data_IF_824558082376
#
_entry.id   IF_824558082376
#
_cell.length_a   1.000
_cell.length_b   1.000
_cell.length_c   1.000
_cell.angle_alpha   90.00
_cell.angle_beta   90.00
_cell.angle_gamma   90.00
#
_symmetry.space_group_name_H-M   'P 1'
#
loop_
_entity.id
_entity.type
_entity.pdbx_description
1 polymer ?
#
# COMPACT_ATOMS: atom_id res chain seq x y z
N UNK A 1 58.94 -28.79 -39.94
CA UNK A 1 58.39 -28.00 -39.33
C UNK A 1 56.77 -28.35 -39.27
N UNK A 2 55.81 -28.45 -38.19
CA UNK A 2 55.02 -28.98 -37.93
C UNK A 2 53.64 -28.02 -37.88
N UNK A 3 52.94 -27.67 -38.78
CA UNK A 3 51.55 -26.59 -38.24
C UNK A 3 51.05 -27.30 -37.71
N UNK A 4 50.71 -26.92 -36.44
CA UNK A 4 50.08 -26.97 -35.60
C UNK A 4 48.84 -26.14 -35.96
N UNK A 5 47.33 -25.95 -36.55
CA UNK A 5 46.12 -25.66 -36.91
C UNK A 5 45.40 -25.62 -35.37
N UNK A 6 45.21 -24.51 -34.88
CA UNK A 6 44.56 -24.12 -33.94
C UNK A 6 42.93 -24.51 -34.44
N UNK A 7 42.11 -24.92 -33.96
CA UNK A 7 40.50 -24.76 -34.65
C UNK A 7 39.60 -23.44 -33.77
N UNK A 8 39.75 -22.31 -34.42
CA UNK A 8 39.52 -21.67 -33.22
C UNK A 8 37.36 -21.69 -33.38
N UNK A 9 37.32 -21.45 -32.54
CA UNK A 9 35.92 -22.04 -31.77
C UNK A 9 35.13 -20.56 -32.80
N UNK A 10 34.35 -21.04 -33.71
CA UNK A 10 33.11 -20.16 -34.16
C UNK A 10 32.62 -19.47 -33.13
N UNK A 11 32.35 -18.38 -32.65
CA UNK A 11 31.17 -17.65 -32.05
C UNK A 11 30.12 -17.64 -32.80
N UNK A 12 28.65 -18.21 -32.06
CA UNK A 12 27.59 -18.30 -33.02
C UNK A 12 27.14 -17.14 -32.11
N UNK A 13 26.43 -15.62 -32.62
CA UNK A 13 25.41 -14.90 -32.59
C UNK A 13 24.19 -15.33 -32.59
N UNK A 14 23.65 -14.39 -31.66
CA UNK A 14 21.75 -14.63 -31.66
C UNK A 14 21.19 -13.89 -33.19
N UNK A 15 20.61 -14.06 -33.73
CA UNK A 15 19.76 -13.48 -34.64
C UNK A 15 18.82 -12.77 -34.73
N UNK A 16 18.92 -12.01 -35.82
CA UNK A 16 17.83 -10.73 -35.65
C UNK A 16 16.76 -11.54 -35.33
N UNK A 17 15.97 -12.13 -35.49
CA UNK A 17 14.67 -12.69 -35.43
C UNK A 17 14.46 -13.66 -34.33
N UNK A 18 15.35 -14.16 -33.82
CA UNK A 18 15.84 -14.82 -32.03
C UNK A 18 15.31 -13.62 -31.00
N UNK A 19 15.90 -12.10 -31.05
CA UNK A 19 15.90 -11.74 -30.42
C UNK A 19 14.34 -10.84 -30.48
N UNK A 20 13.66 -10.47 -31.89
CA UNK A 20 12.33 -10.08 -32.51
C UNK A 20 11.41 -11.37 -31.37
N UNK A 21 11.43 -12.42 -31.82
CA UNK A 21 10.54 -13.40 -31.28
C UNK A 21 10.71 -13.57 -29.72
N UNK A 22 11.90 -13.04 -29.06
CA UNK A 22 11.94 -13.28 -27.65
C UNK A 22 11.33 -12.10 -27.26
N UNK A 23 11.65 -11.41 -27.52
CA UNK A 23 10.84 -9.26 -27.02
C UNK A 23 9.66 -9.74 -27.57
N UNK A 24 8.90 -10.37 -28.48
CA UNK A 24 7.49 -10.42 -28.85
C UNK A 24 6.79 -11.24 -27.41
N UNK A 25 7.16 -12.43 -26.89
CA UNK A 25 6.73 -13.37 -26.17
C UNK A 25 7.18 -12.52 -24.71
N UNK A 26 8.21 -11.88 -24.61
CA UNK A 26 8.29 -10.93 -23.18
C UNK A 26 7.52 -9.63 -22.97
N UNK A 27 6.99 -9.29 -23.78
CA UNK A 27 5.95 -8.38 -24.03
C UNK A 27 4.52 -8.49 -23.52
N UNK A 28 4.40 -9.98 -23.98
CA UNK A 28 2.82 -10.29 -23.74
C UNK A 28 2.92 -10.98 -21.92
N UNK A 29 4.08 -11.63 -21.89
CA UNK A 29 3.84 -11.80 -20.59
C UNK A 29 4.05 -10.88 -19.57
N UNK A 30 4.52 -9.57 -19.46
CA UNK A 30 4.94 -8.67 -18.66
C UNK A 30 4.11 -7.85 -18.82
N UNK A 31 2.97 -7.76 -20.07
CA UNK A 31 0.92 -6.87 -19.85
C UNK A 31 0.47 -7.28 -18.84
N UNK A 32 0.59 -8.82 -18.57
CA UNK A 32 -0.54 -9.48 -17.39
C UNK A 32 0.53 -9.41 -15.76
N UNK A 33 1.88 -9.76 -15.83
CA UNK A 33 2.67 -10.07 -14.72
C UNK A 33 2.86 -8.43 -14.15
N UNK A 34 3.62 -7.42 -14.66
CA UNK A 34 3.75 -6.63 -14.42
C UNK A 34 2.62 -5.60 -13.52
N UNK A 35 0.69 -5.33 -14.15
CA UNK A 35 -0.07 -5.07 -13.09
C UNK A 35 -0.45 -6.16 -11.93
N UNK A 36 -0.45 -7.39 -12.02
CA UNK A 36 -0.59 -8.57 -11.16
C UNK A 36 0.52 -8.10 -9.60
N UNK A 37 1.87 -7.81 -10.14
CA UNK A 37 2.92 -7.27 -8.97
C UNK A 37 2.22 -6.70 -8.55
N UNK A 38 2.39 -5.27 -9.22
CA UNK A 38 1.97 -3.62 -8.56
C UNK A 38 0.68 -3.58 -7.51
N UNK A 39 -0.36 -4.90 -7.75
CA UNK A 39 -1.58 -4.62 -7.03
C UNK A 39 -1.12 -5.59 -5.89
N UNK A 40 -0.01 -6.47 -6.13
CA UNK A 40 0.22 -7.49 -4.87
C UNK A 40 1.35 -6.32 -4.08
N UNK A 41 2.02 -5.88 -4.45
CA UNK A 41 2.86 -4.77 -3.43
C UNK A 41 2.02 -3.81 -2.94
N UNK A 42 0.41 -2.99 -3.52
CA UNK A 42 -0.04 -2.01 -2.88
C UNK A 42 -1.01 -2.95 -1.59
N UNK A 43 -1.45 -3.87 -2.18
CA UNK A 43 -1.98 -5.13 -1.02
C UNK A 43 -1.28 -4.76 -0.14
N UNK A 44 0.21 -5.46 -0.09
CA UNK A 44 1.20 -5.45 1.41
C UNK A 44 1.23 -3.92 1.97
N UNK A 45 1.23 -2.39 1.29
CA UNK A 45 1.74 -1.28 1.62
C UNK A 45 0.08 -1.04 2.12
N UNK A 46 -0.99 -1.68 1.73
CA UNK A 46 -2.44 -1.41 2.91
C UNK A 46 -2.44 -2.05 3.68
N UNK A 47 -1.52 -2.76 3.71
CA UNK A 47 -1.64 -3.82 5.21
C UNK A 47 -1.16 -3.25 6.47
N UNK A 48 0.27 -2.63 5.93
CA UNK A 48 1.16 -1.83 6.70
C UNK A 48 -0.02 -0.18 7.72
N UNK A 49 -0.71 0.59 6.47
CA UNK A 49 -1.25 0.69 7.13
C UNK A 49 -2.80 0.81 7.85
N UNK A 50 -3.13 -0.40 7.73
CA UNK A 50 -4.20 -0.77 8.77
C UNK A 50 -3.82 -1.62 9.77
N UNK A 51 -2.30 -1.95 10.13
CA UNK A 51 -1.73 -2.00 11.52
C UNK A 51 -1.59 -0.89 12.21
N UNK A 52 -1.36 0.02 11.62
CA UNK A 52 -1.09 1.52 11.58
C UNK A 52 -2.48 2.10 12.89
N UNK A 53 -3.27 1.97 11.59
CA UNK A 53 -4.61 2.34 11.98
C UNK A 53 -5.09 1.68 13.46
N UNK A 54 -4.52 0.34 13.43
CA UNK A 54 -5.13 -0.56 14.42
C UNK A 54 -4.74 -0.24 15.79
N UNK A 55 -3.08 0.00 15.91
CA UNK A 55 -2.25 0.59 16.71
C UNK A 55 -2.85 1.78 17.60
N UNK A 56 -3.17 2.88 16.56
CA UNK A 56 -3.34 4.24 16.89
C UNK A 56 -5.51 3.83 17.62
N UNK A 57 -6.15 2.99 17.10
CA UNK A 57 -7.27 2.15 17.64
C UNK A 57 -6.69 2.01 18.94
N UNK A 58 -6.23 1.28 19.04
CA UNK A 58 -5.49 0.13 20.69
C UNK A 58 -5.06 1.38 21.16
N UNK A 59 -4.19 2.54 20.93
CA UNK A 59 -3.26 3.45 22.10
C UNK A 59 -4.82 4.79 22.68
N UNK A 60 -5.68 4.95 21.49
CA UNK A 60 -7.07 5.75 21.96
C UNK A 60 -7.83 5.08 23.04
N UNK A 61 -8.04 3.73 22.69
CA UNK A 61 -8.64 2.84 23.90
C UNK A 61 -7.90 3.08 25.47
N UNK A 62 -6.29 3.07 25.18
CA UNK A 62 -5.76 2.51 26.74
C UNK A 62 -5.62 4.05 26.99
N UNK A 63 -5.30 5.10 26.31
CA UNK A 63 -5.54 6.65 26.98
C UNK A 63 -6.96 6.61 27.59
N UNK A 64 -8.42 6.14 26.80
CA UNK A 64 -9.63 6.45 26.91
C UNK A 64 -9.97 6.55 28.40
N UNK A 65 -9.21 5.24 28.74
CA UNK A 65 -9.52 4.83 30.81
C UNK A 65 -9.01 5.78 31.77
N UNK A 66 -7.88 6.25 31.05
CA UNK A 66 -7.25 7.67 31.77
C UNK A 66 -8.03 8.84 31.94
N UNK A 67 -8.21 9.86 30.84
CA UNK A 67 -8.63 10.91 30.61
C UNK A 67 -10.25 11.20 30.12
N UNK A 68 -10.68 9.75 29.85
CA UNK A 68 -12.22 9.74 29.42
C UNK A 68 -12.95 10.74 27.91
N UNK A 69 -11.70 11.17 27.35
CA UNK A 69 -11.35 11.30 25.51
C UNK A 69 -10.19 10.92 25.07
N UNK A 70 -10.98 11.03 23.63
CA UNK A 70 -9.74 11.04 23.24
C UNK A 70 -8.74 11.84 22.54
N UNK A 71 -7.79 10.91 22.49
CA UNK A 71 -6.04 12.13 21.85
C UNK A 71 -5.72 12.34 20.18
N UNK A 72 -5.11 13.27 20.20
CA UNK A 72 -4.51 13.59 19.25
C UNK A 72 -2.91 12.38 18.72
N UNK A 73 -2.36 12.22 17.80
CA UNK A 73 -1.83 11.39 17.34
C UNK A 73 -0.37 11.61 18.31
N UNK A 74 0.09 13.09 18.48
CA UNK A 74 0.89 13.40 19.02
C UNK A 74 1.04 12.78 20.74
N UNK A 75 0.28 13.01 21.45
CA UNK A 75 -0.45 13.00 23.37
C UNK A 75 -0.65 11.25 23.21
N UNK A 76 -0.85 10.71 22.37
CA UNK A 76 -0.32 9.23 21.93
C UNK A 76 0.43 8.57 21.87
N UNK A 77 1.61 9.66 21.26
CA UNK A 77 3.09 9.15 20.82
C UNK A 77 2.80 8.11 19.75
N UNK A 78 1.74 8.53 18.90
CA UNK A 78 2.07 7.81 17.68
C UNK A 78 2.66 8.49 16.34
N UNK A 79 2.94 8.05 15.28
CA UNK A 79 3.86 8.59 14.61
C UNK A 79 3.08 9.00 13.33
N UNK A 80 3.12 10.62 12.91
CA UNK A 80 2.51 10.58 11.67
C UNK A 80 2.53 10.09 10.08
N UNK A 81 3.51 9.30 10.27
CA UNK A 81 3.39 8.03 9.77
C UNK A 81 3.73 6.80 9.67
N UNK A 82 3.96 5.45 8.93
CA UNK A 82 3.63 4.01 8.93
C UNK A 82 4.92 3.83 8.78
N UNK A 83 5.04 2.78 9.14
CA UNK A 83 6.70 2.08 9.16
C UNK A 83 7.20 1.98 8.29
N UNK A 84 6.72 1.61 7.18
CA UNK A 84 7.36 1.63 5.85
C UNK A 84 7.31 3.18 4.70
N UNK A 85 6.26 4.35 5.63
CA UNK A 85 6.57 5.43 4.62
C UNK A 85 5.47 5.69 3.63
N UNK A 86 4.76 4.58 3.56
CA UNK A 86 3.45 4.76 2.57
C UNK A 86 2.13 5.37 2.57
N UNK A 87 1.87 5.23 3.97
CA UNK A 87 0.85 6.19 4.28
C UNK A 87 1.24 7.12 5.98
N UNK A 88 0.66 8.73 5.12
CA UNK A 88 1.10 9.37 6.38
C UNK A 88 -0.37 9.34 7.31
N UNK A 89 -0.28 9.15 8.54
CA UNK A 89 -1.52 9.54 9.73
C UNK A 89 -1.83 10.52 9.84
N UNK A 90 -3.13 10.89 9.96
CA UNK A 90 -3.00 12.78 10.33
C UNK A 90 -4.78 12.30 11.35
N UNK A 91 -4.59 12.63 12.69
CA UNK A 91 -5.73 12.89 13.43
C UNK A 91 -6.97 13.93 12.75
N UNK A 92 -8.05 13.66 12.38
CA UNK A 92 -9.18 14.71 12.08
C UNK A 92 -9.74 15.46 12.97
N UNK A 93 -10.36 14.41 14.19
CA UNK A 93 -11.06 15.09 15.28
C UNK A 93 -10.57 13.95 16.36
N UNK A 94 -10.73 14.32 17.02
CA UNK A 94 -10.49 13.91 18.34
C UNK A 94 -11.46 14.43 19.80
N UNK A 95 -12.52 13.99 20.48
CA UNK A 95 -13.13 14.56 21.30
C UNK A 95 -13.49 13.45 22.30
N UNK A 96 -14.61 13.84 23.48
CA UNK A 96 -14.83 12.97 24.39
C UNK A 96 -15.42 11.67 24.19
N UNK A 97 -16.52 11.52 22.79
CA UNK A 97 -16.83 10.57 22.53
C UNK A 97 -16.69 10.02 21.12
N UNK A 98 -16.01 10.55 20.64
CA UNK A 98 -15.22 10.19 18.70
C UNK A 98 -13.68 10.46 18.26
N UNK A 99 -13.60 9.78 17.86
CA UNK A 99 -12.26 10.11 16.96
C UNK A 99 -12.00 9.62 15.50
N UNK A 100 -11.20 10.11 14.70
CA UNK A 100 -11.40 9.93 13.14
C UNK A 100 -9.99 10.62 12.67
N UNK A 101 -9.39 9.19 12.57
CA UNK A 101 -8.12 8.81 11.77
C UNK A 101 -8.19 8.06 10.18
N UNK A 102 -7.42 9.02 9.46
CA UNK A 102 -7.14 8.64 7.89
C UNK A 102 -5.71 8.62 7.55
N UNK A 103 -5.44 7.41 7.16
CA UNK A 103 -3.97 6.96 6.41
C UNK A 103 -4.52 7.73 4.72
N UNK A 104 -3.46 8.25 4.69
CA UNK A 104 -3.33 8.83 3.27
C UNK A 104 -2.25 8.52 2.36
N UNK A 105 -2.02 7.47 1.44
CA UNK A 105 -1.31 7.27 0.69
C UNK A 105 -0.10 8.50 -0.01
N UNK A 106 1.24 7.90 0.37
CA UNK A 106 2.33 8.83 -0.21
C UNK A 106 3.08 7.83 -1.59
N UNK A 107 3.92 8.82 -1.72
CA UNK A 107 4.22 7.98 -2.81
C UNK A 107 3.83 7.07 -4.05
N UNK A 108 4.60 5.91 -4.27
CA UNK A 108 4.24 5.15 -5.08
C UNK A 108 2.93 4.21 -4.72
N UNK A 109 2.38 4.62 -3.79
CA UNK A 109 1.24 3.90 -2.86
C UNK A 109 0.07 5.08 -3.64
N UNK A 110 -0.14 6.19 -3.98
CA UNK A 110 -0.96 7.31 -4.15
C UNK A 110 -1.60 6.37 -5.77
N UNK A 111 -0.87 5.80 -6.38
CA UNK A 111 -1.46 4.84 -7.26
C UNK A 111 -2.63 4.04 -7.37
N UNK A 112 -2.66 3.73 -6.11
CA UNK A 112 -3.83 2.48 -5.60
C UNK A 112 -5.16 3.95 -5.44
N UNK A 113 -5.48 4.00 -6.23
CA UNK A 113 -6.60 4.76 -6.38
C UNK A 113 -7.84 5.06 -5.88
N UNK A 114 -8.64 3.91 -5.38
CA UNK A 114 -9.76 3.40 -4.78
C UNK A 114 -9.47 3.21 -3.11
N UNK A 115 -8.16 3.15 -2.95
CA UNK A 115 -7.75 2.79 -1.69
C UNK A 115 -6.71 3.94 -1.25
N UNK A 116 -6.71 5.12 -1.88
CA UNK A 116 -5.49 6.44 -1.89
C UNK A 116 -5.68 6.80 -0.55
N UNK A 117 -6.92 6.60 0.02
CA UNK A 117 -7.52 7.25 1.48
C UNK A 117 -7.99 6.08 2.44
N UNK A 118 -7.67 5.69 3.92
CA UNK A 118 -8.15 4.70 4.76
C UNK A 118 -8.85 5.59 5.86
N UNK A 119 -9.83 5.73 6.22
CA UNK A 119 -10.14 6.50 7.97
C UNK A 119 -11.34 5.50 8.12
N UNK A 120 -10.50 5.47 9.46
CA UNK A 120 -11.26 5.45 10.46
C UNK A 120 -12.22 5.86 11.47
N UNK A 121 -13.18 5.47 11.83
CA UNK A 121 -13.85 6.35 13.00
C UNK A 121 -14.64 5.56 13.68
N UNK A 122 -14.73 5.99 15.04
CA UNK A 122 -15.03 5.33 16.21
C UNK A 122 -15.92 6.23 17.20
N UNK A 123 -16.97 6.16 17.39
CA UNK A 123 -18.06 6.56 17.99
C UNK A 123 -18.49 5.76 18.71
N UNK A 124 -18.55 5.91 20.06
CA UNK A 124 -18.54 5.09 20.95
C UNK A 124 -18.20 3.60 20.94
N UNK A 125 -19.37 2.54 20.84
CA UNK A 125 -18.96 1.36 20.23
C UNK A 125 -18.89 1.42 19.18
N UNK A 126 -19.12 1.82 17.83
CA UNK A 126 -18.99 2.08 16.23
C UNK A 126 -18.45 2.07 15.50
N UNK A 127 -17.45 1.44 14.90
CA UNK A 127 -16.63 1.28 14.31
C UNK A 127 -16.85 1.42 12.64
N UNK A 128 -16.62 2.97 12.06
CA UNK A 128 -16.86 3.15 10.25
C UNK A 128 -15.54 2.68 10.10
N UNK A 129 -15.09 1.65 8.71
CA UNK A 129 -14.24 1.78 8.06
C UNK A 129 -14.48 2.40 6.31
N UNK A 130 -13.81 3.41 6.09
CA UNK A 130 -13.91 4.13 4.94
C UNK A 130 -12.83 3.96 3.90
N UNK A 131 -13.00 4.31 2.38
CA UNK A 131 -11.92 4.56 1.45
C UNK A 131 -12.04 4.92 0.79
N UNK A 132 -10.92 5.86 -0.16
CA UNK A 132 -11.71 6.64 -1.25
C UNK A 132 -10.41 7.50 -1.90
N UNK A 133 -10.41 7.71 -3.01
CA UNK A 133 -9.69 8.76 -4.04
C UNK A 133 -9.24 9.65 -3.22
N UNK A 134 -9.76 10.31 -2.48
CA UNK A 134 -9.78 11.58 -1.69
C UNK A 134 -10.44 11.51 -0.18
N UNK A 135 -10.08 12.74 0.67
CA UNK A 135 -11.16 12.70 1.96
C UNK A 135 -12.37 12.38 1.76
N UNK A 136 -12.95 12.61 1.38
CA UNK A 136 -14.38 12.79 1.10
C UNK A 136 -14.52 10.67 1.16
N UNK A 137 -13.66 9.99 0.92
CA UNK A 137 -13.93 8.72 1.30
C UNK A 137 -15.15 8.11 0.78
N UNK A 138 -15.93 8.23 -0.15
CA UNK A 138 -16.74 8.15 -0.59
C UNK A 138 -17.11 7.10 -1.70
N UNK A 139 -16.29 5.93 -1.42
CA UNK A 139 -16.32 4.68 -1.95
C UNK A 139 -17.38 3.49 -1.44
N UNK A 140 -17.92 2.78 -2.84
CA UNK A 140 -19.41 1.75 -2.48
C UNK A 140 -18.70 0.74 -1.25
N UNK A 141 -19.50 0.52 -0.82
CA UNK A 141 -19.48 -0.77 0.11
C UNK A 141 -18.74 -1.95 -0.55
N UNK A 142 -18.81 -2.20 -1.31
CA UNK A 142 -17.79 -3.43 -2.08
C UNK A 142 -16.04 -2.79 -2.11
N UNK A 143 -16.17 -1.54 -2.78
CA UNK A 143 -14.73 -1.07 -2.71
C UNK A 143 -13.92 -0.63 -1.30
N UNK A 144 -14.68 -0.29 -0.45
CA UNK A 144 -14.29 -0.08 0.78
C UNK A 144 -14.10 -1.76 1.69
N UNK A 145 -14.85 -2.93 0.88
CA UNK A 145 -14.53 -3.93 1.68
C UNK A 145 -12.84 -5.08 1.08
N UNK A 146 -12.91 -4.32 -0.37
CA UNK A 146 -11.52 -4.45 -0.57
C UNK A 146 -10.09 -4.12 -0.26
N UNK A 147 -10.47 -2.99 0.23
CA UNK A 147 -9.55 -2.20 0.76
C UNK A 147 -9.05 -1.89 2.07
N UNK A 148 -9.84 -2.77 2.84
CA UNK A 148 -9.97 -3.02 4.10
C UNK A 148 -9.83 -4.42 4.54
N UNK A 149 -9.77 -5.48 3.15
CA UNK A 149 -9.44 -6.77 3.47
C UNK A 149 -7.71 -6.87 3.24
N UNK A 150 -7.33 -7.66 4.60
CA UNK A 150 -5.81 -8.31 4.09
C UNK A 150 -5.57 -8.88 3.33
#
# INVERSE_FOLDING_TARGET
MQHSSTLGRRSRGFTLIEVLSVLGIASVLSSIAYPSFQGSLQKARRTDALVALTQVQISQERWFVNHRGYATLAQLRQPAQTSSGHYALEMIAADESRYEVVARASGAQARDGECRHLKLVVDGAVITRASGADDSVANPPAANRRCWSL
#
